data_IF_525343712821
#
_entry.id   IF_525343712821
#
_cell.length_a   1.000
_cell.length_b   1.000
_cell.length_c   1.000
_cell.angle_alpha   90.00
_cell.angle_beta   90.00
_cell.angle_gamma   90.00
#
_symmetry.space_group_name_H-M   'P 1'
#
loop_
_entity.id
_entity.type
_entity.pdbx_description
1 polymer ?
#
# COMPACT_ATOMS: atom_id res chain seq x y z
N UNK A 1 -18.49 -36.80 -1.03
CA UNK A 1 -19.48 -35.75 -1.07
C UNK A 1 -18.82 -34.09 0.12
N UNK A 2 -18.57 -35.05 1.58
CA UNK A 2 -18.07 -34.60 2.30
C UNK A 2 -16.60 -33.60 2.26
N UNK A 3 -15.67 -34.05 1.94
CA UNK A 3 -14.33 -33.48 1.32
C UNK A 3 -14.37 -32.41 0.69
N UNK A 4 -15.06 -32.79 -0.42
CA UNK A 4 -15.36 -31.66 -1.47
C UNK A 4 -15.96 -30.46 -0.93
N UNK A 5 -16.94 -30.34 0.00
CA UNK A 5 -17.97 -29.62 0.63
C UNK A 5 -17.13 -28.92 1.43
N UNK A 6 -15.71 -29.86 2.76
CA UNK A 6 -14.62 -29.33 3.99
C UNK A 6 -13.56 -28.45 2.96
N UNK A 7 -13.13 -29.10 2.38
CA UNK A 7 -12.44 -28.11 0.96
C UNK A 7 -12.92 -26.92 0.84
N UNK A 8 -13.83 -26.74 -0.32
CA UNK A 8 -14.45 -25.36 -0.39
C UNK A 8 -14.99 -24.65 0.43
N UNK A 9 -15.22 -25.09 2.15
CA UNK A 9 -15.69 -24.14 3.15
C UNK A 9 -14.19 -24.03 3.66
N UNK A 10 -13.39 -24.42 3.87
CA UNK A 10 -12.07 -24.27 4.28
C UNK A 10 -11.40 -23.06 3.60
N UNK A 11 -11.37 -23.34 1.75
CA UNK A 11 -10.96 -22.45 0.82
C UNK A 11 -11.47 -21.07 1.64
N UNK A 12 -13.58 -21.35 1.26
CA UNK A 12 -13.68 -19.99 1.23
C UNK A 12 -13.49 -18.98 3.04
N UNK A 13 -13.52 -19.73 3.95
CA UNK A 13 -12.78 -19.02 5.38
C UNK A 13 -11.34 -18.64 5.14
N UNK A 14 -10.86 -19.28 4.66
CA UNK A 14 -9.14 -18.86 4.89
C UNK A 14 -9.06 -17.54 4.01
N UNK A 15 -9.37 -17.88 2.65
CA UNK A 15 -9.44 -17.07 1.54
C UNK A 15 -10.36 -15.57 2.13
N UNK A 16 -11.41 -15.57 2.76
CA UNK A 16 -12.55 -14.36 2.72
C UNK A 16 -11.34 -13.92 4.48
N UNK A 17 -11.15 -14.51 5.02
CA UNK A 17 -9.87 -13.88 5.95
C UNK A 17 -8.52 -12.91 5.65
N UNK A 18 -8.41 -14.04 4.68
CA UNK A 18 -6.76 -12.92 3.82
C UNK A 18 -7.35 -11.77 3.12
N UNK A 19 -8.42 -12.10 2.09
CA UNK A 19 -8.84 -10.79 1.48
C UNK A 19 -9.57 -9.47 2.26
N UNK A 20 -9.69 -9.80 3.17
CA UNK A 20 -10.97 -8.69 4.08
C UNK A 20 -10.02 -8.37 5.21
N UNK A 21 -8.62 -8.83 5.80
CA UNK A 21 -7.66 -8.35 6.26
C UNK A 21 -6.93 -7.48 5.03
N UNK A 22 -6.62 -8.15 4.15
CA UNK A 22 -5.49 -7.37 3.33
C UNK A 22 -6.75 -5.80 3.08
N UNK A 23 -8.27 -6.06 2.72
CA UNK A 23 -8.87 -4.65 2.62
C UNK A 23 -8.99 -3.94 4.10
N UNK A 24 -8.84 -4.89 5.20
CA UNK A 24 -8.64 -3.43 6.09
C UNK A 24 -7.39 -2.71 6.59
N UNK A 25 -6.54 -3.84 6.23
CA UNK A 25 -5.29 -2.78 6.39
C UNK A 25 -4.50 -1.77 5.39
N UNK A 26 -5.32 -2.44 3.70
CA UNK A 26 -5.50 -1.52 3.36
C UNK A 26 -5.93 -0.16 3.45
N UNK A 27 -7.02 0.20 3.91
CA UNK A 27 -7.94 1.29 4.50
C UNK A 27 -7.35 1.61 5.49
N UNK A 28 -6.49 1.14 6.46
CA UNK A 28 -5.74 1.55 7.29
C UNK A 28 -4.58 2.38 6.90
N UNK A 29 -3.99 1.88 5.79
CA UNK A 29 -2.72 2.71 5.34
C UNK A 29 -3.27 3.72 4.89
N UNK A 30 -4.47 3.57 4.06
CA UNK A 30 -5.19 4.83 3.45
C UNK A 30 -5.08 5.94 4.25
N UNK A 31 -5.59 6.19 5.31
CA UNK A 31 -6.02 6.71 6.56
C UNK A 31 -5.45 6.13 8.23
N UNK A 32 -4.53 6.88 8.55
CA UNK A 32 -3.79 6.03 9.99
C UNK A 32 -4.09 7.28 11.01
N UNK A 33 -5.18 7.24 11.05
CA UNK A 33 -5.21 8.36 12.52
C UNK A 33 -5.21 7.69 13.74
N UNK A 34 -5.49 6.58 14.01
CA UNK A 34 -5.13 5.80 15.20
C UNK A 34 -4.14 4.76 15.28
N UNK A 35 -3.04 4.78 13.97
CA UNK A 35 -2.26 4.28 14.30
C UNK A 35 -0.71 4.72 14.50
N UNK A 36 -0.08 3.77 15.06
CA UNK A 36 1.84 3.92 15.29
C UNK A 36 2.31 3.94 14.17
N UNK A 37 3.68 4.80 14.15
CA UNK A 37 4.71 4.20 13.14
C UNK A 37 4.67 3.05 13.09
N UNK A 38 5.02 2.59 14.23
CA UNK A 38 4.99 0.70 13.69
C UNK A 38 4.63 -0.22 14.03
N UNK A 39 2.93 0.20 13.93
CA UNK A 39 1.78 -0.30 13.93
C UNK A 39 1.46 -0.15 11.93
N UNK A 40 2.02 0.45 11.71
CA UNK A 40 1.97 1.34 10.14
C UNK A 40 2.90 0.22 9.40
N UNK A 41 4.09 0.19 9.64
CA UNK A 41 5.26 -0.61 9.05
C UNK A 41 4.81 -1.79 9.40
N UNK A 42 4.18 -2.58 10.18
CA UNK A 42 3.39 -3.64 10.65
C UNK A 42 2.62 -3.99 9.69
N UNK A 43 1.82 -3.00 9.50
CA UNK A 43 0.11 -3.06 8.41
C UNK A 43 0.97 -3.30 6.74
N UNK A 44 1.88 -2.60 6.66
CA UNK A 44 3.01 -2.85 5.16
C UNK A 44 3.10 -3.93 4.55
N UNK A 45 4.00 -4.54 6.17
CA UNK A 45 4.82 -5.91 5.65
C UNK A 45 3.37 -6.71 5.97
N UNK A 46 2.57 -7.20 6.62
CA UNK A 46 1.53 -8.00 6.73
C UNK A 46 0.46 -7.62 5.34
N UNK A 47 0.43 -6.25 4.84
CA UNK A 47 -0.20 -6.42 3.28
C UNK A 47 0.79 -7.24 2.43
N UNK A 48 1.52 -7.26 2.45
CA UNK A 48 2.61 -7.89 1.64
C UNK A 48 2.23 -9.64 1.41
N UNK A 49 1.91 -9.79 2.79
CA UNK A 49 2.02 -11.45 3.22
C UNK A 49 0.48 -12.03 2.58
N UNK A 50 -0.41 -11.27 2.69
CA UNK A 50 -1.84 -11.24 2.47
C UNK A 50 -2.27 -11.03 0.71
N UNK A 51 -0.93 -10.46 -0.01
CA UNK A 51 -1.37 -9.73 -1.59
C UNK A 51 -0.53 -10.96 -2.43
N UNK A 52 0.33 -11.45 -1.60
CA UNK A 52 1.51 -11.99 -2.41
C UNK A 52 0.47 -13.67 -3.02
N UNK A 53 0.89 -13.79 -4.23
CA UNK A 53 -0.01 -14.83 -5.41
C UNK A 53 0.17 -15.89 -4.75
N UNK A 54 -0.64 -16.20 -4.12
CA UNK A 54 -0.54 -17.84 -3.56
C UNK A 54 -0.99 -19.15 -4.97
N UNK A 55 0.42 -20.00 -4.71
CA UNK A 55 0.56 -20.61 -5.90
C UNK A 55 -0.35 -21.73 -5.51
N UNK A 56 -0.85 -22.24 -3.99
CA UNK A 56 -1.86 -23.17 -4.14
C UNK A 56 -3.40 -22.80 -4.72
N UNK A 57 -3.93 -21.55 -4.43
CA UNK A 57 -5.18 -21.21 -4.54
C UNK A 57 -5.44 -21.64 -5.99
N UNK A 58 -4.12 -20.86 -7.09
CA UNK A 58 -4.00 -20.95 -7.99
C UNK A 58 -4.17 -22.29 -8.96
N UNK A 59 -3.38 -23.54 -8.15
CA UNK A 59 -3.47 -24.74 -7.85
C UNK A 59 -5.01 -25.34 -8.03
N UNK A 60 -5.73 -24.98 -6.85
CA UNK A 60 -6.81 -25.47 -6.48
C UNK A 60 -7.67 -24.96 -7.77
N UNK A 61 -7.77 -23.74 -7.80
CA UNK A 61 -8.45 -22.98 -8.85
C UNK A 61 -8.78 -24.22 -10.17
N UNK A 62 -7.41 -24.40 -10.40
CA UNK A 62 -7.60 -24.93 -12.01
C UNK A 62 -7.96 -26.13 -11.75
N UNK A 63 -7.90 -27.19 -10.74
CA UNK A 63 -8.14 -28.50 -10.77
C UNK A 63 -9.62 -28.77 -10.05
N UNK A 64 -10.17 -27.66 -9.68
CA UNK A 64 -11.88 -27.27 -9.52
C UNK A 64 -12.28 -26.85 -10.57
N UNK A 65 -11.41 -25.96 -11.46
CA UNK A 65 -12.55 -25.51 -12.95
C UNK A 65 -12.42 -26.82 -13.52
N UNK A 66 -11.25 -28.05 -13.82
CA UNK A 66 -11.27 -29.03 -14.40
C UNK A 66 -12.45 -30.18 -14.06
N UNK A 67 -12.13 -30.07 -12.67
CA UNK A 67 -13.21 -31.31 -12.49
C UNK A 67 -14.47 -30.86 -12.12
N UNK A 68 -14.96 -29.55 -12.43
CA UNK A 68 -16.59 -29.20 -12.25
C UNK A 68 -17.05 -29.51 -13.65
N UNK A 69 -15.84 -29.06 -14.80
CA UNK A 69 -15.81 -29.26 -15.99
C UNK A 69 -16.29 -30.28 -16.68
N UNK A 70 -15.64 -31.26 -16.32
CA UNK A 70 -15.57 -32.76 -16.54
C UNK A 70 -17.14 -33.06 -15.55
N UNK A 71 -17.32 -33.22 -14.12
CA UNK A 71 -18.38 -33.46 -13.73
C UNK A 71 -19.98 -32.96 -14.45
N UNK A 72 -20.04 -31.48 -14.46
CA UNK A 72 -21.09 -30.78 -15.65
C UNK A 72 -21.19 -31.66 -16.89
N UNK A 73 -20.23 -31.94 -17.99
CA UNK A 73 -20.46 -32.37 -18.94
C UNK A 73 -21.04 -34.54 -18.85
N UNK A 74 -20.72 -35.28 -17.70
CA UNK A 74 -20.39 -36.35 -17.57
C UNK A 74 -21.94 -36.73 -16.89
N UNK A 75 -22.43 -35.85 -16.13
CA UNK A 75 -24.01 -35.77 -15.70
C UNK A 75 -24.44 -35.41 -16.79
N UNK A 76 -24.74 -34.49 -17.25
CA UNK A 76 -25.01 -33.98 -18.27
C UNK A 76 -25.58 -35.21 -19.79
N UNK A 77 -24.54 -35.55 -20.20
CA UNK A 77 -24.38 -37.12 -20.81
C UNK A 77 -25.12 -37.99 -20.06
N UNK A 78 -25.07 -38.42 -19.03
CA UNK A 78 -25.91 -39.55 -18.02
C UNK A 78 -27.29 -39.17 -18.62
N UNK A 79 -27.88 -38.14 -17.79
CA UNK A 79 -29.16 -37.83 -17.68
C UNK A 79 -29.65 -37.75 -19.12
N UNK A 80 -29.18 -37.28 -20.00
CA UNK A 80 -29.42 -37.37 -21.62
C UNK A 80 -29.59 -38.43 -22.34
N UNK A 81 -28.71 -39.73 -22.03
CA UNK A 81 -28.80 -40.77 -22.06
C UNK A 81 -29.86 -41.74 -21.06
N UNK A 82 -30.16 -41.13 -19.85
CA UNK A 82 -31.67 -42.08 -19.19
C UNK A 82 -32.56 -41.29 -19.51
N UNK A 83 -32.96 -40.12 -19.72
CA UNK A 83 -34.19 -39.92 -20.06
C UNK A 83 -34.27 -39.88 -21.93
N UNK A 84 -33.16 -40.45 -22.44
CA UNK A 84 -33.10 -40.47 -23.88
C UNK A 84 -33.69 -39.39 -24.86
N UNK A 85 -33.42 -38.51 -24.34
CA UNK A 85 -33.49 -37.05 -24.70
C UNK A 85 -34.91 -36.83 -25.05
N UNK A 86 -35.73 -37.70 -23.97
CA UNK A 86 -36.87 -36.76 -24.25
C UNK A 86 -37.68 -35.78 -22.98
N UNK A 87 -37.40 -34.89 -23.28
CA UNK A 87 -37.52 -33.63 -22.12
C UNK A 87 -38.75 -32.90 -22.23
N UNK A 88 -38.88 -32.86 -23.50
CA UNK A 88 -40.60 -31.94 -24.06
C UNK A 88 -41.30 -32.96 -24.73
N UNK A 89 -42.53 -33.10 -24.37
CA UNK A 89 -43.62 -33.86 -25.12
C UNK A 89 -44.70 -32.82 -24.71
N UNK A 90 -46.14 -33.16 -25.72
CA UNK A 90 -46.90 -32.25 -26.51
C UNK A 90 -48.20 -32.79 -24.99
N UNK A 91 -47.86 -33.34 -24.16
CA UNK A 91 -49.04 -34.32 -23.01
C UNK A 91 -48.14 -34.74 -22.00
N UNK A 92 -48.74 -33.90 -20.81
CA UNK A 92 -47.32 -34.24 -19.63
C UNK A 92 -47.73 -35.46 -18.98
N UNK A 93 -47.08 -36.40 -19.03
CA UNK A 93 -47.22 -37.48 -18.52
C UNK A 93 -45.93 -38.18 -16.85
N UNK A 94 -46.07 -38.64 -15.80
CA UNK A 94 -45.44 -38.65 -14.91
C UNK A 94 -44.16 -38.84 -15.46
N UNK A 95 -43.13 -39.89 -16.29
CA UNK A 95 -42.24 -39.63 -16.50
C UNK A 95 -41.66 -38.59 -17.16
N UNK A 96 -42.28 -37.58 -17.54
CA UNK A 96 -42.05 -36.32 -18.33
C UNK A 96 -41.69 -35.43 -16.79
N UNK A 97 -42.51 -35.14 -16.07
CA UNK A 97 -42.32 -35.02 -15.14
C UNK A 97 -40.87 -35.05 -14.18
N UNK A 98 -40.74 -36.56 -14.10
CA UNK A 98 -39.18 -37.49 -13.58
C UNK A 98 -38.26 -36.58 -14.37
N UNK A 99 -38.36 -36.64 -15.80
CA UNK A 99 -36.90 -35.93 -16.88
C UNK A 99 -36.90 -34.55 -16.60
N UNK A 100 -38.28 -33.43 -16.52
CA UNK A 100 -37.88 -32.57 -16.45
C UNK A 100 -36.84 -32.03 -14.87
N UNK A 101 -37.71 -33.13 -13.95
CA UNK A 101 -37.11 -32.67 -12.07
C UNK A 101 -35.15 -32.99 -12.64
N UNK A 102 -35.21 -34.24 -13.19
CA UNK A 102 -33.36 -34.28 -13.15
C UNK A 102 -32.86 -33.38 -14.20
N UNK A 103 -33.54 -32.80 -14.71
CA UNK A 103 -32.73 -32.04 -15.36
C UNK A 103 -32.80 -30.33 -15.05
N UNK A 104 -33.57 -30.10 -14.26
CA UNK A 104 -33.96 -29.17 -13.10
C UNK A 104 -32.26 -28.95 -12.04
N UNK A 105 -32.83 -30.46 -12.15
CA UNK A 105 -31.36 -31.08 -10.56
C UNK A 105 -30.33 -30.44 -10.97
N UNK A 106 -29.99 -31.41 -12.27
CA UNK A 106 -28.65 -30.78 -12.93
C UNK A 106 -28.35 -29.60 -13.41
N UNK A 107 -28.82 -28.72 -13.75
CA UNK A 107 -29.07 -27.46 -14.25
C UNK A 107 -28.66 -25.84 -12.79
N UNK A 108 -29.01 -26.75 -11.68
CA UNK A 108 -29.19 -25.57 -10.09
C UNK A 108 -27.43 -26.61 -10.17
N UNK A 109 -27.46 -27.98 -9.94
CA UNK A 109 -26.20 -28.35 -9.68
C UNK A 109 -24.75 -27.74 -10.20
N UNK A 110 -25.42 -27.36 -11.81
CA UNK A 110 -24.16 -27.12 -12.99
C UNK A 110 -24.12 -25.37 -12.47
N UNK A 111 -24.90 -24.53 -12.01
CA UNK A 111 -25.23 -22.91 -11.80
C UNK A 111 -24.53 -23.25 -10.56
N UNK A 112 -24.38 -23.98 -9.66
CA UNK A 112 -23.88 -23.99 -8.22
C UNK A 112 -21.70 -23.87 -8.70
N UNK A 113 -21.81 -24.81 -9.16
CA UNK A 113 -20.39 -25.07 -9.68
C UNK A 113 -19.74 -24.27 -10.64
N UNK A 114 -20.48 -23.38 -11.49
CA UNK A 114 -19.73 -22.15 -12.60
C UNK A 114 -19.80 -21.29 -11.26
N UNK A 115 -20.71 -20.81 -9.95
CA UNK A 115 -20.96 -20.29 -9.74
C UNK A 115 -19.99 -20.19 -8.52
N UNK A 116 -19.57 -21.13 -7.85
CA UNK A 116 -17.97 -21.38 -7.07
C UNK A 116 -16.75 -21.25 -7.60
N UNK A 117 -16.72 -21.56 -8.92
CA UNK A 117 -15.63 -20.56 -9.86
C UNK A 117 -15.40 -20.12 -10.18
N UNK A 118 -16.53 -18.83 -10.36
CA UNK A 118 -16.47 -17.35 -10.41
C UNK A 118 -15.89 -17.02 -9.17
N UNK A 119 -16.66 -17.36 -8.19
CA UNK A 119 -16.00 -16.50 -6.64
C UNK A 119 -14.52 -16.84 -6.57
N UNK A 120 -14.46 -18.28 -6.54
CA UNK A 120 -12.69 -18.51 -6.55
C UNK A 120 -11.97 -17.78 -7.39
N UNK A 121 -12.39 -17.22 -8.87
CA UNK A 121 -11.62 -16.83 -9.79
C UNK A 121 -11.43 -14.94 -9.11
N UNK A 122 -12.67 -14.24 -8.45
CA UNK A 122 -12.78 -13.46 -8.18
C UNK A 122 -11.30 -13.05 -7.06
N UNK A 123 -11.36 -14.25 -5.73
CA UNK A 123 -10.58 -14.25 -4.62
C UNK A 123 -9.06 -14.43 -5.43
N UNK A 124 -9.03 -15.26 -6.26
CA UNK A 124 -7.59 -15.45 -7.29
C UNK A 124 -7.41 -13.91 -7.49
N UNK A 125 -7.79 -13.26 -8.14
CA UNK A 125 -8.17 -11.80 -8.47
C UNK A 125 -7.72 -10.88 -7.89
N UNK A 126 -7.72 -10.83 -6.48
CA UNK A 126 -7.63 -9.78 -5.17
C UNK A 126 -8.99 -8.79 -5.60
N UNK A 127 -10.19 -9.13 -5.63
CA UNK A 127 -10.80 -8.71 -5.71
C UNK A 127 -11.38 -8.13 -3.94
N UNK A 128 -11.14 -6.57 -4.12
CA UNK A 128 -11.91 -6.09 -2.78
C UNK A 128 -12.93 -6.63 -2.60
N UNK A 129 -12.99 -7.01 -1.13
CA UNK A 129 -14.45 -7.62 -0.66
C UNK A 129 -14.98 -6.30 0.19
N UNK A 130 -14.01 -4.74 0.28
CA UNK A 130 -14.88 -3.71 1.21
C UNK A 130 -14.93 -2.81 0.34
N UNK A 131 -14.35 -2.48 -1.01
CA UNK A 131 -14.19 -1.53 -1.80
C UNK A 131 -14.69 -1.61 -3.21
N UNK A 132 -14.75 -0.82 -3.85
CA UNK A 132 -15.39 -1.33 -5.37
C UNK A 132 -13.48 -1.02 -6.30
N UNK A 133 -13.06 -2.48 -6.70
CA UNK A 133 -12.06 -2.95 -7.74
C UNK A 133 -11.37 -3.93 -7.04
N UNK A 134 -10.23 -4.09 -7.14
CA UNK A 134 -9.20 -4.95 -6.98
C UNK A 134 -8.87 -4.36 -5.37
N UNK A 135 -7.46 -5.07 -4.44
CA UNK A 135 -6.77 -4.51 -4.09
C UNK A 135 -5.52 -4.15 -4.61
N UNK A 136 -4.81 -3.42 -4.21
CA UNK A 136 -3.59 -2.53 -4.41
C UNK A 136 -2.46 -3.76 -4.61
N UNK A 137 -1.38 -3.88 -5.60
CA UNK A 137 -0.42 -4.77 -5.32
C UNK A 137 0.59 -3.76 -4.40
N UNK A 138 1.74 -4.60 -4.14
CA UNK A 138 2.50 -3.90 -2.78
C UNK A 138 3.28 -2.93 -3.19
N UNK A 139 3.80 -2.27 -4.48
CA UNK A 139 4.50 -1.23 -5.31
C UNK A 139 3.55 -0.54 -5.31
N UNK A 140 2.57 -1.05 -5.50
CA UNK A 140 0.90 0.40 -5.91
C UNK A 140 0.96 1.04 -4.52
N UNK A 141 0.62 -0.19 -3.55
CA UNK A 141 0.33 0.75 -2.41
C UNK A 141 1.42 1.77 -1.56
N UNK A 142 2.52 1.21 -2.20
CA UNK A 142 3.96 1.89 -1.52
C UNK A 142 3.76 3.25 -2.59
N UNK A 143 3.02 3.58 -3.55
CA UNK A 143 3.27 4.90 -4.07
C UNK A 143 2.02 5.73 -4.03
N UNK A 144 2.73 6.98 -3.55
CA UNK A 144 1.68 8.03 -3.73
C UNK A 144 1.22 8.61 -4.19
N UNK A 145 1.43 8.61 -5.53
CA UNK A 145 0.18 8.93 -6.72
C UNK A 145 -0.69 8.10 -7.05
N UNK A 146 -0.64 6.49 -6.27
CA UNK A 146 -1.84 5.44 -6.51
C UNK A 146 -2.53 5.74 -4.50
N UNK A 147 -1.71 6.10 -3.73
CA UNK A 147 -2.62 6.22 -2.72
C UNK A 147 -3.30 7.43 -2.80
N UNK A 148 -3.20 8.70 -3.40
CA UNK A 148 -3.71 9.64 -3.67
C UNK A 148 -4.38 9.19 -4.49
N UNK A 149 -4.57 8.75 -6.03
CA UNK A 149 -6.17 8.68 -6.61
C UNK A 149 -6.98 7.81 -5.75
N UNK A 150 -6.47 6.64 -4.84
CA UNK A 150 -7.46 6.26 -3.72
C UNK A 150 -7.85 7.66 -2.88
N UNK A 151 -7.66 8.04 -2.66
CA UNK A 151 -8.50 9.20 -1.76
C UNK A 151 -8.02 8.88 -0.31
N UNK A 152 -6.81 8.67 -0.81
CA UNK A 152 -6.02 8.18 0.63
C UNK A 152 -5.30 9.64 1.49
N UNK A 153 -5.34 10.07 2.49
CA UNK A 153 -4.66 10.98 3.40
C UNK A 153 -3.45 11.04 3.45
N UNK A 154 -3.13 11.85 2.71
CA UNK A 154 -1.03 11.99 2.67
C UNK A 154 -0.78 12.44 3.37
N UNK A 155 -1.18 13.55 3.96
CA UNK A 155 -1.00 14.52 4.80
C UNK A 155 -0.96 14.20 6.08
N UNK A 156 -1.39 13.13 6.41
CA UNK A 156 -1.47 12.23 7.75
C UNK A 156 -0.82 10.99 8.02
N UNK A 157 -0.46 10.15 6.76
CA UNK A 157 0.13 9.62 6.68
C UNK A 157 1.84 10.27 6.75
N UNK A 158 2.12 10.67 5.98
CA UNK A 158 3.47 11.52 6.17
C UNK A 158 3.81 11.71 7.51
N UNK A 159 2.46 12.52 8.37
CA UNK A 159 2.84 13.31 9.74
C UNK A 159 3.27 12.05 10.53
N UNK A 160 2.73 10.61 10.09
CA UNK A 160 3.17 9.41 11.16
C UNK A 160 4.27 8.78 10.71
N UNK A 161 5.09 9.17 9.71
CA UNK A 161 6.04 8.69 8.47
C UNK A 161 7.27 9.39 8.68
N UNK A 162 6.54 11.19 9.54
CA UNK A 162 7.77 11.70 9.09
C UNK A 162 9.11 11.42 9.03
N UNK A 163 10.21 11.52 7.95
CA UNK A 163 11.73 11.52 8.22
C UNK A 163 12.50 12.31 9.49
N UNK A 164 13.00 12.00 9.68
CA UNK A 164 13.63 12.66 10.92
C UNK A 164 14.94 12.99 10.53
N UNK A 165 15.57 14.43 10.47
CA UNK A 165 16.76 15.05 10.38
C UNK A 165 17.73 14.94 11.80
N UNK A 166 18.71 14.31 11.33
CA UNK A 166 19.89 14.27 12.86
C UNK A 166 21.17 14.92 12.38
N UNK A 167 21.88 16.40 12.70
CA UNK A 167 22.73 17.03 12.73
C UNK A 167 24.07 16.43 13.79
N UNK A 168 25.14 15.29 13.54
CA UNK A 168 25.85 14.81 14.37
C UNK A 168 27.27 15.09 14.22
N UNK A 169 27.70 16.30 15.44
CA UNK A 169 28.83 16.18 15.80
C UNK A 169 30.13 15.44 15.49
N UNK A 170 30.82 15.64 14.55
CA UNK A 170 32.06 14.82 14.80
C UNK A 170 33.40 15.14 15.69
N UNK A 171 33.34 14.45 16.87
CA UNK A 171 34.56 15.09 18.06
C UNK A 171 35.69 14.59 17.56
N UNK A 172 36.34 14.50 16.47
CA UNK A 172 38.02 14.10 16.37
C UNK A 172 38.42 14.49 15.36
N UNK A 173 37.89 15.71 14.36
CA UNK A 173 38.44 16.42 13.33
C UNK A 173 38.24 18.09 14.08
N UNK A 174 39.60 18.80 14.73
CA UNK A 174 39.72 20.36 15.05
C UNK A 174 38.74 20.95 13.76
N UNK A 175 37.84 21.87 14.23
CA UNK A 175 36.99 22.46 13.18
C UNK A 175 35.96 22.01 13.36
N UNK A 176 34.97 20.96 14.04
CA UNK A 176 33.86 20.98 14.72
C UNK A 176 32.91 20.66 13.15
N UNK A 177 33.07 20.03 12.53
CA UNK A 177 32.44 19.48 11.70
C UNK A 177 30.75 18.51 11.68
N UNK A 178 29.95 18.30 10.88
CA UNK A 178 28.70 18.13 11.15
C UNK A 178 28.57 17.37 10.13
N UNK A 179 27.89 15.95 10.33
CA UNK A 179 26.99 15.08 9.71
C UNK A 179 26.02 15.31 9.53
N UNK A 180 25.16 15.68 8.14
CA UNK A 180 23.85 15.76 8.16
C UNK A 180 23.33 14.45 7.72
N UNK A 181 21.98 13.94 8.41
CA UNK A 181 21.68 12.54 8.11
C UNK A 181 19.86 12.99 7.90
N UNK A 182 19.25 12.09 6.61
CA UNK A 182 17.73 12.46 6.92
C UNK A 182 17.63 10.85 6.90
N UNK A 183 16.40 10.13 7.81
CA UNK A 183 16.29 8.84 7.85
C UNK A 183 14.63 9.01 8.05
N UNK A 184 14.26 8.01 6.68
CA UNK A 184 12.48 8.16 6.15
C UNK A 184 12.69 6.79 7.08
N UNK A 185 11.79 6.32 7.80
CA UNK A 185 11.44 5.18 8.46
C UNK A 185 10.48 4.29 7.66
N UNK A 186 10.21 4.93 6.81
CA UNK A 186 9.58 4.12 5.54
C UNK A 186 9.60 4.90 4.27
N UNK A 187 10.32 4.45 3.46
CA UNK A 187 10.36 4.60 2.43
C UNK A 187 9.22 4.34 1.23
N UNK A 188 8.97 5.39 0.31
CA UNK A 188 7.88 5.07 -0.58
C UNK A 188 8.37 6.05 -1.85
N UNK A 189 7.17 5.12 -3.12
CA UNK A 189 7.48 5.40 -4.44
C UNK A 189 7.30 6.38 -4.91
N UNK A 190 7.57 7.56 -5.90
CA UNK A 190 7.51 8.84 -6.18
C UNK A 190 7.21 9.64 -4.61
N UNK A 191 8.26 9.80 -3.65
CA UNK A 191 8.21 10.91 -3.04
C UNK A 191 9.10 12.22 -3.45
N UNK A 192 8.73 13.43 -3.63
CA UNK A 192 9.57 14.14 -3.82
C UNK A 192 9.30 15.00 -2.70
N UNK A 193 10.44 15.35 -2.07
CA UNK A 193 10.99 16.39 -0.72
C UNK A 193 11.09 17.54 -0.54
N UNK A 194 11.11 18.14 0.45
CA UNK A 194 12.34 19.83 0.38
C UNK A 194 11.95 19.81 1.88
N UNK A 195 13.18 20.12 2.54
CA UNK A 195 13.57 20.29 4.25
C UNK A 195 13.88 21.82 4.02
N UNK A 196 13.75 23.05 4.81
CA UNK A 196 13.97 23.82 5.24
C UNK A 196 14.16 24.03 6.70
N UNK A 197 15.66 24.01 7.20
CA UNK A 197 16.31 24.00 8.32
C UNK A 197 16.32 25.67 8.75
N UNK A 198 15.42 26.08 9.84
CA UNK A 198 15.40 27.79 10.52
C UNK A 198 16.36 27.70 11.27
N UNK A 199 17.21 28.86 11.63
CA UNK A 199 17.72 29.23 12.78
C UNK A 199 16.71 29.64 13.59
N UNK A 200 17.34 30.30 15.20
CA UNK A 200 16.34 30.92 16.09
C UNK A 200 15.88 32.23 15.13
N UNK A 201 16.95 33.31 13.83
CA UNK A 201 16.50 34.32 13.74
C UNK A 201 15.14 34.36 12.04
N UNK A 202 15.21 33.14 12.02
CA UNK A 202 14.01 32.52 10.72
C UNK A 202 14.18 32.76 9.79
N UNK A 203 16.18 32.94 9.54
CA UNK A 203 16.87 32.83 8.37
C UNK A 203 16.87 31.28 8.35
N UNK A 204 16.93 30.87 6.69
CA UNK A 204 17.36 29.53 6.56
C UNK A 204 18.84 29.17 6.01
N UNK A 205 18.84 28.08 6.87
CA UNK A 205 20.50 28.05 7.05
C UNK A 205 20.70 26.67 6.32
N UNK A 206 19.78 25.25 6.12
CA UNK A 206 20.09 24.47 5.50
C UNK A 206 18.70 23.97 4.55
N UNK A 207 18.96 23.87 3.52
CA UNK A 207 17.73 23.12 2.71
C UNK A 207 18.13 22.13 1.82
N UNK A 208 17.32 20.77 2.34
CA UNK A 208 17.38 19.75 2.10
C UNK A 208 16.49 19.57 0.92
N UNK A 209 16.87 18.69 -0.19
CA UNK A 209 15.59 18.32 -1.52
C UNK A 209 16.40 16.51 -1.95
N UNK A 210 15.25 16.24 -2.73
CA UNK A 210 14.99 15.21 -3.09
C UNK A 210 13.80 14.35 -4.19
N UNK A 211 14.06 13.25 -4.23
CA UNK A 211 13.37 12.47 -5.02
C UNK A 211 13.72 11.23 -5.14
N UNK A 212 12.66 10.66 -3.99
CA UNK A 212 12.67 8.92 -3.99
C UNK A 212 11.70 8.08 -5.14
N UNK A 213 12.60 7.02 -5.80
CA UNK A 213 11.73 6.66 -7.21
C UNK A 213 11.29 5.30 -6.78
N UNK A 214 12.56 4.68 -6.40
CA UNK A 214 12.31 3.03 -6.10
C UNK A 214 12.03 2.17 -4.94
N UNK A 215 11.21 1.50 -4.53
CA UNK A 215 11.60 0.49 -3.03
C UNK A 215 11.75 -0.61 -3.70
N UNK A 216 12.76 -1.05 -3.13
CA UNK A 216 13.02 -2.64 -3.16
C UNK A 216 12.40 -3.60 -2.14
N UNK A 217 11.69 -3.24 -1.02
CA UNK A 217 10.98 -3.68 -0.72
C UNK A 217 10.02 -3.08 0.47
N UNK A 218 8.96 -3.25 0.86
CA UNK A 218 7.51 -2.69 1.13
C UNK A 218 8.23 -2.87 2.68
N UNK A 219 7.87 -2.02 3.44
CA UNK A 219 8.81 -1.24 4.71
C UNK A 219 9.82 -1.14 4.99
N UNK A 220 10.67 -1.23 3.90
CA UNK A 220 12.08 -0.62 3.92
C UNK A 220 12.24 0.70 4.54
N UNK A 221 13.28 0.80 5.33
CA UNK A 221 13.62 2.24 5.76
C UNK A 221 15.11 2.60 5.09
N UNK A 222 14.81 3.99 4.82
CA UNK A 222 16.17 4.63 3.78
C UNK A 222 16.94 5.51 4.41
N UNK A 223 18.44 5.74 4.41
CA UNK A 223 19.29 6.76 5.29
C UNK A 223 19.84 6.88 4.32
N UNK A 224 20.00 8.56 4.65
CA UNK A 224 21.15 9.48 3.47
C UNK A 224 21.72 10.29 4.76
N UNK A 225 23.37 10.45 4.48
CA UNK A 225 24.21 11.28 5.28
C UNK A 225 25.36 11.46 3.88
N UNK A 226 25.15 13.42 4.65
CA UNK A 226 25.93 13.92 3.85
C UNK A 226 27.09 14.14 4.81
N UNK A 227 28.37 13.36 4.99
CA UNK A 227 29.39 13.46 5.66
C UNK A 227 30.71 14.56 5.39
N UNK A 228 30.78 15.08 6.48
CA UNK A 228 31.84 16.75 6.53
C UNK A 228 31.68 17.63 5.84
N UNK A 229 30.41 17.98 4.73
CA UNK A 229 30.26 18.93 4.28
C UNK A 229 29.44 20.23 5.37
N UNK A 230 29.44 20.55 6.33
CA UNK A 230 28.57 21.08 6.97
C UNK A 230 29.26 21.72 8.12
N UNK A 231 29.72 23.24 8.25
CA UNK A 231 30.56 23.46 9.79
C UNK A 231 29.37 24.32 10.24
N UNK A 232 29.18 23.41 11.66
CA UNK A 232 28.01 24.02 12.20
C UNK A 232 28.55 25.91 13.14
N UNK A 233 29.83 26.07 13.36
CA UNK A 233 30.03 27.21 14.22
C UNK A 233 29.17 28.70 13.65
N UNK A 234 29.00 28.22 12.02
CA UNK A 234 27.98 29.54 11.54
C UNK A 234 26.49 29.22 11.53
N UNK A 235 25.87 28.34 11.67
CA UNK A 235 24.39 27.56 11.70
C UNK A 235 23.53 28.65 12.75
N UNK A 236 23.91 29.17 13.70
CA UNK A 236 23.05 29.13 15.10
C UNK A 236 22.38 28.14 15.38
N UNK A 237 22.25 27.35 15.19
CA UNK A 237 21.17 25.85 15.25
C UNK A 237 21.00 26.03 16.65
N UNK A 238 19.71 26.27 17.12
CA UNK A 238 19.33 25.44 19.04
C UNK A 238 18.08 25.49 18.77
N UNK A 239 18.06 25.24 20.18
CA UNK A 239 16.11 24.27 20.64
C UNK A 239 15.14 25.25 19.81
N UNK A 240 15.38 26.30 19.66
CA UNK A 240 14.39 27.23 18.88
C UNK A 240 14.59 27.33 17.03
N UNK A 241 15.34 26.21 16.91
CA UNK A 241 15.60 26.08 15.61
C UNK A 241 14.16 24.99 15.20
N UNK A 242 13.34 25.27 13.86
CA UNK A 242 12.44 24.89 13.45
C UNK A 242 12.97 24.04 12.12
N UNK A 243 12.46 23.00 11.70
CA UNK A 243 12.42 22.58 9.77
C UNK A 243 10.88 22.58 9.92
N UNK A 244 10.69 22.95 7.96
CA UNK A 244 9.74 22.83 7.51
C UNK A 244 9.71 21.68 6.36
N UNK A 245 9.06 20.83 6.51
CA UNK A 245 9.47 19.63 5.48
C UNK A 245 8.15 19.45 4.58
N UNK A 246 8.21 19.98 3.26
CA UNK A 246 7.52 19.62 1.78
C UNK A 246 7.52 18.61 1.09
N UNK A 247 6.00 17.60 1.03
CA UNK A 247 6.25 16.38 0.48
C UNK A 247 5.43 17.23 -1.08
N UNK A 248 5.48 16.70 -2.26
CA UNK A 248 5.06 17.03 -3.48
C UNK A 248 4.72 15.56 -3.99
N UNK A 249 3.97 15.96 -5.03
CA UNK A 249 3.30 14.65 -5.88
C UNK A 249 4.04 14.92 -7.40
N UNK A 250 4.02 14.15 -8.40
CA UNK A 250 4.80 13.77 -9.87
C UNK A 250 4.39 15.16 -10.44
N UNK A 251 3.40 16.15 -10.12
CA UNK A 251 2.66 17.45 -10.73
C UNK A 251 3.44 18.63 -9.63
N UNK A 252 4.29 18.53 -8.82
CA UNK A 252 4.66 19.42 -8.09
C UNK A 252 3.63 19.86 -7.15
N UNK A 253 2.88 19.25 -7.12
CA UNK A 253 2.10 20.27 -6.17
C UNK A 253 2.04 19.51 -4.35
N UNK A 254 1.69 20.09 -3.41
CA UNK A 254 2.25 20.05 -2.07
C UNK A 254 1.11 18.77 -1.82
N UNK A 255 1.52 17.55 -1.26
CA UNK A 255 0.34 17.15 -0.81
C UNK A 255 0.41 16.39 1.13
N UNK A 256 1.63 17.31 1.47
CA UNK A 256 1.84 17.82 2.90
C UNK A 256 2.81 18.34 3.04
N UNK A 257 2.47 19.18 4.62
CA UNK A 257 3.85 19.73 5.29
C UNK A 257 3.81 20.20 6.53
N UNK A 258 4.93 19.54 6.81
CA UNK A 258 5.12 19.78 8.44
C UNK A 258 6.48 20.33 9.00
N UNK A 259 5.81 20.58 10.03
CA UNK A 259 6.57 21.36 10.97
C UNK A 259 7.40 20.72 12.36
N UNK A 260 8.88 20.39 11.88
CA UNK A 260 9.60 19.18 12.84
C UNK A 260 10.12 20.47 13.78
N UNK A 261 10.27 20.49 15.41
CA UNK A 261 10.91 20.63 16.30
C UNK A 261 12.60 20.53 16.77
N UNK A 262 13.33 21.16 16.33
CA UNK A 262 14.72 20.73 17.13
C UNK A 262 14.87 20.07 18.55
N UNK A 263 15.74 18.90 18.79
CA UNK A 263 15.96 18.86 20.22
C UNK A 263 16.98 18.41 20.21
N UNK A 264 17.80 19.49 20.91
CA UNK A 264 19.00 19.22 21.33
C UNK A 264 19.68 18.08 22.24
N UNK A 265 20.92 17.25 22.15
CA UNK A 265 21.32 16.75 22.79
C UNK A 265 22.85 16.82 22.62
N UNK A 266 23.84 16.89 23.67
CA UNK A 266 25.12 17.24 23.65
C UNK A 266 26.06 16.65 22.67
N UNK A 267 25.99 15.57 21.65
CA UNK A 267 26.73 15.33 20.51
C UNK A 267 25.02 15.38 19.30
N UNK A 268 24.11 15.92 19.23
CA UNK A 268 23.68 15.90 18.52
C UNK A 268 22.68 16.90 18.99
N UNK A 269 21.42 17.39 17.39
CA UNK A 269 20.73 17.97 17.22
C UNK A 269 19.39 17.06 15.95
N UNK A 270 18.48 17.01 17.14
CA UNK A 270 17.39 16.08 16.20
C UNK A 270 16.38 16.57 15.86
N UNK A 271 15.47 16.41 14.61
CA UNK A 271 14.54 17.41 14.27
C UNK A 271 13.29 16.51 14.25
N UNK A 272 12.50 16.70 14.94
CA UNK A 272 11.09 15.70 14.94
C UNK A 272 10.19 16.18 14.73
N UNK A 273 8.64 15.58 14.56
CA UNK A 273 7.19 16.05 13.60
C UNK A 273 6.87 16.71 15.49
N UNK A 274 6.16 17.92 14.75
CA UNK A 274 5.75 18.76 15.93
C UNK A 274 4.07 19.19 15.29
N UNK A 275 3.85 19.12 14.23
CA UNK A 275 2.77 20.12 13.56
C UNK A 275 2.32 19.90 12.18
N UNK A 276 1.31 19.16 11.70
CA UNK A 276 0.93 19.27 10.30
C UNK A 276 0.22 21.11 9.90
N UNK A 277 0.59 21.69 8.70
CA UNK A 277 0.34 22.67 8.54
C UNK A 277 -0.93 22.54 7.31
N UNK A 278 -1.95 23.31 7.78
CA UNK A 278 -3.15 23.04 7.01
C UNK A 278 -2.69 23.83 5.26
N UNK A 279 -2.64 23.22 4.31
CA UNK A 279 -2.37 23.26 2.66
C UNK A 279 -2.92 23.80 2.20
N UNK A 280 -4.11 24.35 2.49
CA UNK A 280 -5.15 25.33 2.26
C UNK A 280 -4.56 27.23 2.54
N UNK A 281 -3.88 26.86 3.17
CA UNK A 281 -2.79 28.46 3.95
C UNK A 281 -1.86 29.06 2.78
N UNK A 282 -0.96 28.00 1.99
CA UNK A 282 -0.47 27.86 1.07
C UNK A 282 -1.12 28.79 -0.09
N UNK A 283 -0.79 29.85 -0.46
CA UNK A 283 -1.22 30.68 -1.79
C UNK A 283 -0.29 30.41 -2.64
N UNK A 284 1.02 30.37 -2.79
CA UNK A 284 2.06 30.36 -3.36
C UNK A 284 2.95 29.50 -2.84
N UNK A 285 3.69 28.24 -3.97
CA UNK A 285 4.48 27.89 -3.16
C UNK A 285 5.68 27.24 -4.69
N UNK A 286 6.90 27.57 -4.43
CA UNK A 286 7.48 27.72 -5.36
C UNK A 286 9.26 26.99 -5.08
N UNK A 287 8.92 26.20 -4.25
CA UNK A 287 9.84 25.45 -3.59
C UNK A 287 10.39 24.03 -4.24
N UNK A 288 9.55 23.26 -4.99
CA UNK A 288 9.86 22.46 -6.01
C UNK A 288 10.66 22.70 -7.26
N UNK A 289 11.36 23.76 -7.38
CA UNK A 289 12.38 24.29 -8.22
C UNK A 289 13.04 23.68 -8.42
N UNK A 290 13.84 23.17 -6.95
CA UNK A 290 15.12 22.37 -7.39
C UNK A 290 14.77 20.67 -7.82
N UNK A 291 13.44 20.41 -7.52
CA UNK A 291 13.35 19.01 -8.09
C UNK A 291 12.35 18.96 -9.16
N UNK A 292 12.13 20.08 -9.92
CA UNK A 292 11.15 20.16 -10.74
C UNK A 292 11.18 18.98 -12.17
N UNK A 293 12.65 18.99 -12.31
CA UNK A 293 13.00 17.99 -13.80
C UNK A 293 13.76 17.00 -13.47
N UNK A 294 13.56 16.77 -12.07
CA UNK A 294 14.50 15.61 -11.82
C UNK A 294 13.43 14.14 -11.55
N UNK A 295 13.92 12.99 -12.38
CA UNK A 295 13.25 11.90 -12.85
C UNK A 295 14.16 10.60 -12.30
N UNK A 296 15.01 10.94 -11.77
CA UNK A 296 15.97 9.77 -11.12
C UNK A 296 15.70 10.08 -9.66
N UNK A 297 16.78 9.18 -9.13
CA UNK A 297 16.40 9.13 -7.55
C UNK A 297 17.87 9.92 -6.93
N UNK A 298 17.66 10.87 -6.11
CA UNK A 298 18.80 12.07 -5.65
C UNK A 298 18.21 12.44 -4.13
N UNK A 299 19.19 12.62 -3.63
CA UNK A 299 19.21 13.79 -2.16
C UNK A 299 20.52 14.58 -2.24
N UNK A 300 19.93 15.47 -2.03
CA UNK A 300 21.19 16.78 -2.13
C UNK A 300 20.72 18.18 -0.95
N UNK A 301 21.39 18.84 -1.09
CA UNK A 301 21.19 19.92 0.18
C UNK A 301 21.94 21.26 -0.41
N UNK A 302 21.60 22.57 0.13
CA UNK A 302 22.10 24.16 -0.46
C UNK A 302 22.30 24.41 0.73
N UNK A 303 22.87 25.36 1.48
CA UNK A 303 23.40 26.16 1.97
C UNK A 303 23.27 27.27 1.77
#
# INVERSE_FOLDING_TARGET
MSLLGFVTLFIAFSYENKLLNASKIKQQILRPYALTLEEIILNFSQYSIYITKDFLLNYIYWVFLIVSGISITTWGIVISLYTNFNFFAKELNYIHIINITELIMWGVLSFLLISISILLNLIRLNKDPLDKGYLLNEKELSNIEIIKKSEGDLQELFFKISPTITLHQIPQEGEGECDLSIHFPLKLSNIRFVAKIYNANKDIVIRMFGVMQNIDKLGESYSHVFTKQINPVNLEINENAHCELKFYDNQNKIVSLLKLKAKKTDDFIKFYESEKVDLNMITNDNDYRDIENSFDEFIDFSM
#
